data_IF_307052630989
#
_entry.id   IF_307052630989
#
_cell.length_a   1.000
_cell.length_b   1.000
_cell.length_c   1.000
_cell.angle_alpha   90.00
_cell.angle_beta   90.00
_cell.angle_gamma   90.00
#
_symmetry.space_group_name_H-M   'P 1'
#
loop_
_entity.id
_entity.type
_entity.pdbx_description
1 polymer ?
#
# COMPACT_ATOMS: atom_id res chain seq x y z
N UNK A 1 58.31 -1.15 -2.91
CA UNK A 1 57.26 -1.42 -2.54
C UNK A 1 56.08 -0.91 -3.06
N UNK A 2 54.93 -2.11 -2.86
CA UNK A 2 53.66 -2.13 -4.05
C UNK A 2 53.09 -0.64 -3.54
N UNK A 3 52.97 -0.91 -5.17
CA UNK A 3 51.44 0.51 -4.97
C UNK A 3 50.40 -0.17 -5.50
N UNK A 4 49.86 -0.20 -4.35
CA UNK A 4 48.25 -0.80 -4.26
C UNK A 4 47.68 0.52 -5.18
N UNK A 5 46.75 -0.08 -6.24
CA UNK A 5 45.90 0.81 -7.30
C UNK A 5 45.02 0.14 -6.40
N UNK A 6 43.83 1.17 -5.87
CA UNK A 6 42.42 1.41 -5.46
C UNK A 6 41.56 1.13 -6.80
N UNK A 7 41.68 0.30 -6.94
CA UNK A 7 40.06 -0.30 -7.81
C UNK A 7 38.52 0.24 -7.45
N UNK A 8 38.45 1.52 -7.83
CA UNK A 8 37.03 2.08 -8.01
C UNK A 8 35.77 1.49 -8.04
N UNK A 9 35.20 0.65 -7.01
CA UNK A 9 34.00 0.31 -7.54
C UNK A 9 33.52 0.38 -8.66
N UNK A 10 32.97 -0.34 -9.90
CA UNK A 10 32.83 -0.01 -11.09
C UNK A 10 30.87 0.09 -10.46
N UNK A 11 30.90 1.23 -10.91
CA UNK A 11 29.32 1.80 -11.01
C UNK A 11 28.50 0.87 -11.74
N UNK A 12 27.85 0.12 -11.48
CA UNK A 12 27.03 -0.67 -12.48
C UNK A 12 26.03 0.62 -12.62
N UNK A 13 25.13 0.96 -13.63
CA UNK A 13 24.09 2.04 -13.71
C UNK A 13 22.80 1.30 -13.39
N UNK A 14 22.17 1.98 -12.30
CA UNK A 14 21.34 1.47 -11.68
C UNK A 14 20.16 1.23 -12.75
N UNK A 15 19.29 0.36 -12.74
CA UNK A 15 18.59 0.20 -13.51
C UNK A 15 17.24 1.18 -12.51
N UNK A 16 16.87 2.69 -13.04
CA UNK A 16 16.20 3.64 -13.50
C UNK A 16 15.17 3.76 -13.96
N UNK A 17 15.39 2.84 -14.60
CA UNK A 17 13.85 2.87 -16.00
C UNK A 17 12.69 2.62 -15.20
N UNK A 18 12.45 1.81 -14.76
CA UNK A 18 11.20 1.27 -14.04
C UNK A 18 10.57 2.53 -13.10
N UNK A 19 11.36 3.25 -12.64
CA UNK A 19 10.81 4.61 -11.71
C UNK A 19 10.55 5.31 -12.53
N UNK A 20 10.95 5.86 -13.80
CA UNK A 20 10.83 6.64 -14.84
C UNK A 20 9.50 6.64 -15.27
N UNK A 21 9.34 5.22 -15.74
CA UNK A 21 7.82 4.89 -16.16
C UNK A 21 6.73 5.30 -15.98
N UNK A 22 6.92 4.91 -14.11
CA UNK A 22 5.90 5.23 -13.42
C UNK A 22 5.64 6.63 -13.08
N UNK A 23 6.87 7.89 -12.88
CA UNK A 23 6.55 8.81 -13.26
C UNK A 23 6.27 9.32 -14.57
N UNK A 24 6.16 8.80 -16.07
CA UNK A 24 5.49 9.13 -16.84
C UNK A 24 3.93 8.96 -16.85
N UNK A 25 3.56 7.70 -16.38
CA UNK A 25 2.21 7.15 -15.61
C UNK A 25 1.92 8.06 -15.12
N UNK A 26 2.34 9.06 -14.41
CA UNK A 26 1.40 10.53 -13.12
C UNK A 26 1.09 11.43 -14.45
N UNK A 27 2.17 11.42 -14.90
CA UNK A 27 1.97 12.82 -16.07
C UNK A 27 0.61 12.36 -17.03
N UNK A 28 0.42 11.15 -17.55
CA UNK A 28 -0.42 10.93 -18.55
C UNK A 28 -1.99 10.18 -17.57
N UNK A 29 -1.79 10.29 -16.43
CA UNK A 29 -3.00 10.51 -15.11
C UNK A 29 -3.68 11.92 -15.30
N UNK A 30 -2.98 12.93 -15.17
CA UNK A 30 -3.34 14.19 -15.45
C UNK A 30 -4.05 14.45 -17.14
N UNK A 31 -2.99 13.57 -17.68
CA UNK A 31 -3.94 13.85 -19.53
C UNK A 31 -5.80 13.26 -19.35
N UNK A 32 -5.81 12.34 -18.75
CA UNK A 32 -6.85 11.59 -18.45
C UNK A 32 -8.06 12.17 -17.34
N UNK A 33 -7.64 13.38 -17.03
CA UNK A 33 -8.81 14.57 -17.24
C UNK A 33 -9.48 15.03 -18.46
N UNK A 34 -8.67 15.23 -19.39
CA UNK A 34 -9.84 15.40 -20.54
C UNK A 34 -9.98 14.69 -21.44
N UNK A 35 -9.83 13.20 -21.23
CA UNK A 35 -10.69 12.45 -21.56
C UNK A 35 -12.21 11.95 -20.57
N UNK A 36 -12.01 12.10 -19.36
CA UNK A 36 -13.37 11.86 -18.73
C UNK A 36 -14.96 12.63 -19.80
N UNK A 37 -14.97 13.94 -20.31
CA UNK A 37 -15.93 14.19 -20.55
C UNK A 37 -16.42 13.52 -22.04
N UNK A 38 -15.54 12.07 -22.35
CA UNK A 38 -15.77 11.55 -23.67
C UNK A 38 -16.11 10.26 -23.14
N UNK A 39 -15.83 9.69 -21.78
CA UNK A 39 -16.28 8.68 -21.33
C UNK A 39 -17.45 8.23 -21.74
N UNK A 40 -17.90 7.03 -21.99
CA UNK A 40 -19.13 6.41 -21.18
C UNK A 40 -19.92 6.71 -19.72
N UNK A 41 -20.56 6.47 -19.68
CA UNK A 41 -21.24 6.71 -17.98
C UNK A 41 -20.31 5.51 -17.36
N UNK A 42 -20.77 4.08 -18.22
CA UNK A 42 -20.10 2.81 -17.29
C UNK A 42 -18.51 2.96 -17.36
N UNK A 43 -17.86 3.60 -18.03
CA UNK A 43 -16.58 3.74 -17.89
C UNK A 43 -15.93 4.56 -16.91
N UNK A 44 -16.99 5.55 -16.61
CA UNK A 44 -16.32 6.71 -15.41
C UNK A 44 -17.20 5.75 -13.88
N UNK A 45 -18.26 5.10 -14.08
CA UNK A 45 -18.48 4.32 -13.02
C UNK A 45 -17.63 2.95 -12.48
N UNK A 46 -16.77 2.40 -14.03
CA UNK A 46 -15.75 1.10 -13.67
C UNK A 46 -14.33 2.14 -12.87
N UNK A 47 -13.77 3.34 -13.23
CA UNK A 47 -13.27 4.00 -12.45
C UNK A 47 -13.42 3.99 -10.97
N UNK A 48 -14.66 4.82 -10.53
CA UNK A 48 -14.95 4.87 -9.08
C UNK A 48 -15.17 3.30 -8.62
N UNK A 49 -15.55 2.77 -9.40
CA UNK A 49 -15.43 1.14 -8.21
C UNK A 49 -14.10 -0.06 -8.34
N UNK A 50 -13.47 0.62 -9.23
CA UNK A 50 -11.92 -0.01 -9.80
C UNK A 50 -10.89 0.21 -8.44
N UNK A 51 -11.56 2.01 -7.66
CA UNK A 51 -10.30 2.62 -6.90
C UNK A 51 -11.05 2.07 -5.41
N UNK A 52 -11.77 1.05 -5.10
CA UNK A 52 -11.41 0.83 -3.65
C UNK A 52 -11.20 -1.05 -4.01
N UNK A 53 -11.29 -1.32 -4.96
CA UNK A 53 -11.11 -2.61 -5.51
C UNK A 53 -9.45 -2.71 -5.54
N UNK A 54 -8.78 -1.63 -6.51
CA UNK A 54 -7.21 -1.47 -6.32
C UNK A 54 -6.78 -1.19 -4.66
N UNK A 55 -7.67 -0.21 -3.81
CA UNK A 55 -7.86 -0.04 -2.60
C UNK A 55 -7.33 -0.97 -1.50
N UNK A 56 -8.19 -2.27 -1.73
CA UNK A 56 -8.63 -3.28 -1.59
C UNK A 56 -6.69 -4.35 -1.41
N UNK A 57 -6.20 -4.43 -2.81
CA UNK A 57 -5.06 -5.03 -3.20
C UNK A 57 -3.85 -4.28 -2.46
N UNK A 58 -3.95 -3.16 -1.67
CA UNK A 58 -3.02 -2.78 -0.89
C UNK A 58 -2.98 -2.65 0.61
N UNK A 59 -4.28 -2.75 1.04
CA UNK A 59 -4.98 -2.37 2.53
C UNK A 59 -4.84 -4.09 2.90
N UNK A 60 -5.87 -4.89 2.19
CA UNK A 60 -6.08 -6.41 2.46
C UNK A 60 -4.53 -7.19 2.62
N UNK A 61 -4.17 -6.90 1.24
CA UNK A 61 -2.97 -7.33 0.58
C UNK A 61 -1.45 -6.78 1.49
N UNK A 62 -1.00 -6.07 0.62
CA UNK A 62 0.40 -5.68 0.65
C UNK A 62 0.24 -5.40 2.52
N UNK A 63 -0.34 -4.90 3.09
CA UNK A 63 -0.38 -3.96 4.32
C UNK A 63 -0.58 -5.29 5.50
N UNK A 64 -1.61 -5.21 5.42
CA UNK A 64 -2.14 -6.39 6.52
C UNK A 64 -1.97 -7.68 6.25
N UNK A 65 -1.91 -8.07 5.57
CA UNK A 65 -1.34 -9.47 5.14
C UNK A 65 -0.01 -9.82 4.86
N UNK A 66 0.64 -8.68 3.58
CA UNK A 66 2.26 -8.93 3.41
C UNK A 66 3.13 -8.43 4.72
N UNK A 67 3.12 -7.32 4.93
CA UNK A 67 3.87 -6.47 5.78
C UNK A 67 3.63 -7.08 7.00
N UNK A 68 2.54 -6.50 7.46
CA UNK A 68 1.84 -7.00 8.89
C UNK A 68 2.03 -8.53 9.85
N UNK A 69 1.50 -9.64 8.44
CA UNK A 69 0.99 -11.26 9.00
C UNK A 69 0.10 -11.24 9.85
N UNK A 70 -0.74 -10.00 9.76
CA UNK A 70 -1.91 -10.09 10.65
C UNK A 70 -2.86 -11.35 10.67
N UNK A 71 -3.14 -11.97 9.44
CA UNK A 71 -3.77 -13.48 9.06
C UNK A 71 -3.44 -13.88 8.28
N UNK A 72 -3.80 -15.12 7.97
CA UNK A 72 -2.92 -16.17 7.32
C UNK A 72 -4.36 -16.48 5.67
N UNK A 73 -3.41 -16.61 4.80
CA UNK A 73 -4.82 -16.58 3.52
C UNK A 73 -4.20 -18.02 2.53
N UNK A 74 -5.28 -18.45 2.29
CA UNK A 74 -5.10 -19.75 1.11
C UNK A 74 -4.26 -18.66 -0.29
N UNK A 75 -4.12 -20.28 -0.68
CA UNK A 75 -3.40 -20.27 -1.91
C UNK A 75 -4.09 -18.76 -3.40
N UNK A 76 -5.45 -18.97 -3.31
CA UNK A 76 -6.71 -18.93 -3.97
C UNK A 76 -6.72 -16.93 -3.77
N UNK A 77 -6.75 -17.11 -2.04
CA UNK A 77 -6.72 -15.81 -1.64
C UNK A 77 -5.36 -15.10 -2.10
N UNK A 78 -4.60 -15.30 -1.94
CA UNK A 78 -3.20 -14.57 -2.27
C UNK A 78 -2.78 -14.24 -3.70
N UNK A 79 -2.99 -15.30 -4.68
CA UNK A 79 -3.12 -14.99 -6.01
C UNK A 79 -3.87 -14.02 -6.43
N UNK A 80 -5.25 -13.92 -5.69
CA UNK A 80 -6.41 -12.82 -6.12
C UNK A 80 -5.72 -11.32 -5.84
N UNK A 81 -5.48 -11.49 -4.50
CA UNK A 81 -5.04 -10.48 -3.89
C UNK A 81 -3.71 -9.54 -4.76
N UNK A 82 -2.87 -10.86 -5.31
CA UNK A 82 -1.45 -10.05 -5.71
C UNK A 82 -2.25 -9.45 -7.08
N UNK A 83 -3.36 -10.19 -7.92
CA UNK A 83 -3.94 -9.31 -9.13
C UNK A 83 -4.20 -7.71 -9.07
N UNK A 84 -4.83 -7.60 -7.69
CA UNK A 84 -6.10 -6.70 -7.24
C UNK A 84 -5.18 -5.85 -6.68
N UNK A 85 -3.38 -6.23 -6.07
CA UNK A 85 -3.16 -4.98 -5.45
C UNK A 85 -1.70 -4.23 -6.80
N UNK A 86 -1.76 -5.78 -7.91
CA UNK A 86 -0.77 -5.32 -9.40
C UNK A 86 -1.66 -3.64 -9.97
N UNK A 87 -3.19 -3.68 -9.91
CA UNK A 87 -3.57 -3.03 -10.09
C UNK A 87 -3.83 -1.66 -9.61
N UNK A 88 -2.53 -1.60 -8.64
CA UNK A 88 -2.06 -0.33 -7.47
C UNK A 88 -1.14 0.19 -7.99
N UNK A 89 -0.27 -0.75 -8.65
CA UNK A 89 1.36 -0.39 -9.21
C UNK A 89 2.29 0.66 -8.51
N UNK A 90 1.68 0.73 -6.57
CA UNK A 90 3.10 1.01 -5.94
C UNK A 90 4.24 0.04 -5.61
N UNK A 91 4.85 -0.21 -6.46
CA UNK A 91 6.04 -1.62 -6.24
C UNK A 91 5.51 -2.69 -6.31
N UNK A 92 6.47 -3.41 -6.67
CA UNK A 92 5.72 -4.99 -5.98
C UNK A 92 5.56 -5.01 -4.55
N UNK A 93 4.83 -6.33 -4.30
CA UNK A 93 4.31 -6.52 -2.68
C UNK A 93 5.66 -6.32 -2.15
N UNK A 94 6.67 -7.54 -2.39
CA UNK A 94 8.07 -7.33 -2.06
C UNK A 94 8.62 -6.03 -1.39
N UNK A 95 8.97 -5.26 -2.38
CA UNK A 95 8.99 -4.01 -1.69
C UNK A 95 8.72 -2.91 -0.62
N UNK A 96 7.27 -3.31 -1.52
CA UNK A 96 6.15 -2.64 -1.06
C UNK A 96 6.14 -2.45 0.94
N UNK A 97 6.40 -4.41 1.17
CA UNK A 97 6.09 -4.99 2.50
C UNK A 97 7.33 -4.39 3.15
N UNK A 98 8.63 -4.75 2.55
CA UNK A 98 9.92 -4.18 2.96
C UNK A 98 9.91 -3.05 3.65
N UNK A 99 9.62 -1.96 2.38
CA UNK A 99 9.46 -0.24 3.04
C UNK A 99 8.82 0.04 4.16
N UNK A 100 7.41 -0.70 4.30
CA UNK A 100 6.51 -0.55 4.97
C UNK A 100 7.19 -1.11 6.56
N UNK A 101 7.73 -2.48 6.60
CA UNK A 101 8.38 -3.07 7.84
C UNK A 101 9.41 -1.83 8.61
N UNK A 102 10.18 -1.49 7.00
CA UNK A 102 11.02 -0.46 7.77
C UNK A 102 10.71 0.70 8.18
N UNK A 103 9.24 1.53 7.89
CA UNK A 103 8.79 2.30 8.32
C UNK A 103 8.09 2.16 9.74
N UNK A 104 7.63 1.17 10.33
CA UNK A 104 7.04 0.62 11.72
C UNK A 104 8.56 0.32 12.71
N UNK A 105 9.38 -0.03 12.03
CA UNK A 105 10.43 -0.24 13.06
C UNK A 105 11.22 1.38 13.14
N UNK A 106 11.29 1.88 12.33
CA UNK A 106 12.07 3.25 12.65
C UNK A 106 11.39 4.98 12.26
N UNK A 107 9.67 4.68 12.24
CA UNK A 107 8.78 5.83 12.27
C UNK A 107 9.45 7.06 13.20
N UNK A 108 9.50 8.03 12.14
CA UNK A 108 9.68 9.07 12.35
C UNK A 108 11.06 9.57 12.77
N UNK A 109 11.92 8.88 11.84
CA UNK A 109 13.45 9.17 12.11
C UNK A 109 14.01 8.74 10.83
N UNK A 110 15.31 9.25 10.39
CA UNK A 110 16.06 9.61 9.58
C UNK A 110 16.01 8.16 8.59
N UNK A 111 15.63 7.05 9.33
CA UNK A 111 15.78 5.33 8.93
C UNK A 111 14.14 5.06 8.15
N UNK A 112 13.10 5.84 8.29
CA UNK A 112 12.41 5.84 7.87
C UNK A 112 12.15 6.36 6.30
N UNK A 113 11.17 5.50 5.60
CA UNK A 113 11.53 5.83 3.78
C UNK A 113 10.32 7.01 3.44
N UNK A 114 9.56 7.60 4.47
CA UNK A 114 8.73 8.71 4.88
C UNK A 114 8.30 9.47 6.19
N UNK A 115 9.55 9.71 6.33
CA UNK A 115 9.41 10.29 7.54
C UNK A 115 8.89 11.53 7.45
N UNK A 116 7.81 11.39 8.27
CA UNK A 116 6.69 12.67 8.33
C UNK A 116 7.24 14.24 9.16
N UNK A 117 8.53 13.80 9.98
CA UNK A 117 9.02 14.94 10.40
C UNK A 117 9.75 15.80 10.10
N UNK A 118 9.92 15.35 8.38
CA UNK A 118 10.47 15.92 7.24
C UNK A 118 9.09 16.91 6.51
N UNK A 119 7.97 17.09 6.80
CA UNK A 119 6.78 17.55 6.87
C UNK A 119 5.94 16.98 5.71
N UNK A 120 4.80 17.40 5.68
CA UNK A 120 3.84 16.94 4.68
C UNK A 120 4.05 16.45 2.68
N UNK A 121 4.71 17.53 2.13
CA UNK A 121 5.02 17.02 1.16
C UNK A 121 5.96 15.83 1.05
N UNK A 122 7.23 15.66 1.62
CA UNK A 122 8.15 14.79 1.82
C UNK A 122 7.72 13.47 1.86
N UNK A 123 6.57 13.60 3.04
CA UNK A 123 5.93 11.98 3.65
C UNK A 123 4.99 11.93 2.65
N UNK A 124 4.19 12.50 1.67
CA UNK A 124 3.13 12.42 0.58
C UNK A 124 3.67 12.02 -0.50
N UNK A 125 4.70 12.72 -1.52
CA UNK A 125 5.05 12.34 -2.41
C UNK A 125 7.11 12.93 -2.65
N UNK A 126 7.69 13.45 -2.06
CA UNK A 126 8.47 13.55 -2.10
C UNK A 126 9.92 12.69 -1.82
N UNK A 127 9.47 11.70 -0.93
CA UNK A 127 10.40 10.52 -0.60
C UNK A 127 10.78 9.73 -1.83
N UNK A 128 9.34 9.73 -2.83
CA UNK A 128 9.66 8.81 -4.16
C UNK A 128 10.23 9.52 -5.14
N UNK A 129 10.35 10.77 -5.37
CA UNK A 129 11.46 11.41 -6.22
C UNK A 129 12.69 11.83 -5.76
N UNK A 130 12.95 12.41 -4.30
CA UNK A 130 14.17 12.38 -4.08
C UNK A 130 15.22 10.87 -3.95
N UNK A 131 16.51 10.83 -3.69
CA UNK A 131 17.56 9.95 -3.30
C UNK A 131 17.61 9.77 -2.57
N UNK A 132 16.83 8.42 -2.04
CA UNK A 132 16.91 7.62 -0.87
C UNK A 132 17.52 7.97 0.03
N UNK A 133 17.73 7.87 1.98
CA UNK A 133 19.06 8.13 2.28
C UNK A 133 19.73 7.00 2.54
N UNK A 134 20.89 6.59 2.55
CA UNK A 134 21.39 5.34 2.82
C UNK A 134 21.17 4.90 4.29
N UNK A 135 20.66 5.69 5.27
CA UNK A 135 20.66 4.61 6.18
C UNK A 135 18.89 3.95 5.95
N UNK A 136 18.18 4.47 5.19
CA UNK A 136 16.89 3.81 5.05
C UNK A 136 16.92 2.73 4.36
N UNK A 137 17.95 2.50 3.91
CA UNK A 137 18.62 1.81 2.47
C UNK A 137 19.51 0.44 3.73
N UNK A 138 19.83 0.53 4.56
CA UNK A 138 20.27 -0.11 5.91
C UNK A 138 19.53 -0.76 6.23
N UNK A 139 18.50 -0.02 7.06
CA UNK A 139 17.40 -0.09 8.16
C UNK A 139 16.68 -1.33 7.31
N UNK A 140 16.23 -0.78 5.81
CA UNK A 140 15.91 -1.87 4.93
C UNK A 140 16.30 -3.31 5.07
N UNK A 141 17.67 -3.80 4.78
CA UNK A 141 18.58 -5.00 4.37
C UNK A 141 18.43 -5.38 5.63
N UNK A 142 17.97 -4.69 7.22
CA UNK A 142 18.21 -5.70 8.31
C UNK A 142 16.49 -6.10 8.32
N UNK A 143 15.55 -5.97 7.83
CA UNK A 143 14.03 -6.10 7.87
C UNK A 143 14.02 -7.50 7.50
N UNK A 144 13.75 -8.67 8.27
CA UNK A 144 13.69 -10.18 7.71
C UNK A 144 12.65 -9.96 6.38
N UNK A 145 12.30 -10.57 5.61
CA UNK A 145 11.56 -10.90 4.11
C UNK A 145 11.60 -12.73 3.69
N UNK A 146 11.99 -13.24 4.29
CA UNK A 146 12.15 -14.63 4.05
C UNK A 146 10.77 -14.90 3.96
N UNK A 147 9.99 -15.00 4.55
CA UNK A 147 8.66 -14.88 4.41
C UNK A 147 7.88 -14.68 2.61
N UNK A 148 8.59 -13.92 2.40
CA UNK A 148 8.13 -12.88 1.25
C UNK A 148 8.65 -13.57 0.22
N UNK A 149 10.13 -14.40 0.36
CA UNK A 149 10.54 -14.83 -0.86
C UNK A 149 10.04 -16.25 -0.72
N UNK A 150 10.01 -16.93 0.38
CA UNK A 150 8.85 -18.12 0.28
C UNK A 150 7.50 -17.76 -0.31
N UNK A 151 6.56 -16.74 -0.32
CA UNK A 151 5.47 -16.86 -0.89
C UNK A 151 5.56 -16.43 -2.64
N UNK A 152 4.55 -17.17 -3.41
CA UNK A 152 4.51 -17.88 -4.52
C UNK A 152 4.30 -16.73 -5.52
N UNK A 153 3.17 -16.08 -5.18
CA UNK A 153 2.53 -14.85 -6.24
C UNK A 153 3.19 -13.49 -5.54
N UNK A 154 3.72 -13.48 -4.51
CA UNK A 154 4.90 -11.95 -4.10
C UNK A 154 5.78 -12.02 -5.63
N UNK A 155 6.79 -13.37 -5.39
CA UNK A 155 7.69 -13.53 -5.73
C UNK A 155 7.54 -13.43 -7.71
N UNK A 156 6.75 -13.91 -7.95
CA UNK A 156 5.88 -13.78 -9.24
C UNK A 156 5.72 -12.79 -9.57
N UNK A 157 4.75 -12.13 -8.87
CA UNK A 157 4.34 -10.60 -9.60
C UNK A 157 6.09 -9.61 -9.36
N UNK A 158 6.99 -9.79 -8.56
CA UNK A 158 8.13 -9.44 -8.07
C UNK A 158 9.02 -9.83 -9.14
N UNK A 159 8.81 -10.78 -9.65
CA UNK A 159 10.36 -11.04 -11.04
C UNK A 159 9.13 -10.50 -12.49
N UNK A 160 8.03 -10.52 -12.80
CA UNK A 160 7.47 -9.70 -13.89
C UNK A 160 7.31 -8.18 -14.06
N UNK A 161 7.59 -7.78 -12.57
CA UNK A 161 7.82 -6.15 -12.62
C UNK A 161 8.91 -5.33 -13.42
N UNK A 162 8.18 -4.37 -14.49
CA UNK A 162 7.46 -3.85 -14.28
C UNK A 162 5.97 -4.01 -15.14
N UNK A 163 6.34 -5.36 -16.09
CA UNK A 163 5.77 -4.91 -17.12
C UNK A 163 3.97 -5.59 -16.71
N UNK A 164 3.97 -6.58 -15.79
CA UNK A 164 2.96 -7.47 -14.84
C UNK A 164 2.32 -6.31 -14.21
N UNK A 165 2.54 -5.44 -13.54
CA UNK A 165 2.02 -4.61 -12.53
C UNK A 165 1.64 -3.48 -13.76
N UNK A 166 1.76 -2.66 -14.90
CA UNK A 166 1.46 -1.95 -15.73
C UNK A 166 0.28 -2.56 -17.04
N UNK A 167 0.35 -4.09 -17.21
CA UNK A 167 -0.62 -4.38 -17.70
C UNK A 167 -1.80 -4.12 -17.10
N UNK A 168 -1.95 -4.94 -15.63
CA UNK A 168 -2.90 -4.83 -14.46
C UNK A 168 -2.83 -3.41 -14.34
N UNK A 169 -2.20 -2.27 -14.45
CA UNK A 169 -2.78 -1.06 -13.37
C UNK A 169 -3.09 0.10 -14.97
N UNK A 170 -3.19 -0.14 -16.22
CA UNK A 170 -3.08 0.23 -17.46
C UNK A 170 -4.22 -0.35 -18.52
N UNK A 171 -3.63 -1.40 -18.84
CA UNK A 171 -4.03 -2.27 -20.35
C UNK A 171 -5.47 -2.70 -19.61
N UNK A 172 -5.43 -3.57 -18.81
CA UNK A 172 -6.69 -4.39 -18.47
C UNK A 172 -7.79 -3.18 -18.18
N UNK A 173 -7.93 -2.38 -17.65
CA UNK A 173 -9.09 -0.98 -17.77
C UNK A 173 -9.50 -0.76 -18.99
N UNK A 174 -8.07 -0.50 -19.79
CA UNK A 174 -8.52 -0.71 -21.03
C UNK A 174 -9.68 -1.65 -21.88
N UNK A 175 -9.12 -2.71 -21.88
CA UNK A 175 -9.46 -3.86 -22.46
C UNK A 175 -11.14 -4.55 -21.91
N UNK A 176 -11.37 -4.36 -20.31
CA UNK A 176 -12.62 -4.29 -20.07
C UNK A 176 -13.34 -3.39 -20.38
N UNK A 177 -12.83 -1.94 -20.34
CA UNK A 177 -14.42 -1.24 -21.02
C UNK A 177 -14.25 -1.25 -22.29
N UNK A 178 -13.75 -1.68 -22.92
CA UNK A 178 -13.90 -1.96 -24.99
C UNK A 178 -14.52 -3.23 -24.75
N UNK A 179 -14.06 -4.31 -24.26
CA UNK A 179 -15.23 -5.77 -24.34
C UNK A 179 -16.40 -5.52 -23.43
N UNK A 180 -16.78 -4.96 -22.51
CA UNK A 180 -17.87 -5.18 -21.81
C UNK A 180 -18.89 -4.16 -22.44
N UNK A 181 -18.56 -2.98 -22.54
CA UNK A 181 -19.34 -2.06 -22.68
C UNK A 181 -19.45 -1.07 -24.36
N UNK A 182 -18.49 -1.47 -25.32
CA UNK A 182 -17.89 -0.98 -26.44
C UNK A 182 -17.40 0.54 -26.77
N UNK A 183 -16.51 0.75 -25.11
CA UNK A 183 -15.70 2.33 -24.72
C UNK A 183 -14.64 1.77 -25.86
N UNK A 184 -14.19 3.21 -26.22
CA UNK A 184 -13.23 3.23 -26.65
C UNK A 184 -11.22 2.54 -26.01
N UNK A 185 -10.38 2.05 -26.50
CA UNK A 185 -9.54 1.38 -25.32
C UNK A 185 -9.07 2.62 -24.90
N UNK A 186 -8.87 3.91 -25.45
CA UNK A 186 -8.02 4.92 -24.68
C UNK A 186 -8.70 5.56 -23.66
N UNK A 187 -10.14 5.84 -24.01
CA UNK A 187 -10.84 6.07 -22.72
C UNK A 187 -10.34 5.14 -21.19
N UNK A 188 -10.50 3.86 -21.19
CA UNK A 188 -10.48 2.67 -20.24
C UNK A 188 -9.02 2.84 -19.40
N UNK A 189 -7.86 3.08 -20.85
CA UNK A 189 -6.29 3.56 -20.35
C UNK A 189 -6.54 4.68 -19.35
N UNK A 190 -6.73 5.92 -20.09
CA UNK A 190 -6.75 6.92 -19.26
C UNK A 190 -7.69 7.35 -18.19
N UNK A 191 -8.30 7.19 -18.03
CA UNK A 191 -9.24 7.00 -17.01
C UNK A 191 -9.57 5.72 -16.02
N UNK A 192 -9.91 4.72 -16.12
CA UNK A 192 -9.69 3.48 -15.22
C UNK A 192 -8.35 3.22 -14.87
N UNK A 193 -7.59 3.62 -16.05
CA UNK A 193 -6.15 3.07 -15.81
C UNK A 193 -4.88 4.10 -14.95
N UNK A 194 -5.45 5.41 -15.96
CA UNK A 194 -3.89 6.42 -15.28
C UNK A 194 -4.50 7.28 -14.34
N UNK A 195 -5.69 7.72 -14.49
CA UNK A 195 -6.10 9.07 -13.52
C UNK A 195 -6.72 8.47 -12.30
N UNK A 196 -6.89 6.87 -12.57
CA UNK A 196 -7.82 6.43 -11.26
C UNK A 196 -6.28 5.71 -10.29
N UNK A 197 -5.23 5.64 -11.00
CA UNK A 197 -3.98 5.14 -10.45
C UNK A 197 -3.24 6.56 -9.82
N UNK A 198 -3.31 7.46 -10.19
CA UNK A 198 -3.33 8.89 -9.70
C UNK A 198 -4.06 9.14 -8.51
N UNK A 199 -5.27 8.61 -8.75
CA UNK A 199 -6.05 9.00 -7.34
C UNK A 199 -5.77 7.90 -6.19
N UNK A 200 -5.39 6.64 -6.32
CA UNK A 200 -5.45 5.67 -5.85
C UNK A 200 -3.90 6.47 -5.27
N UNK A 201 -3.13 6.64 -5.58
CA UNK A 201 -1.85 6.86 -4.76
C UNK A 201 -1.82 8.07 -4.00
N UNK A 202 -2.28 8.93 -4.49
CA UNK A 202 -2.80 10.15 -3.65
C UNK A 202 -3.77 9.71 -2.03
N UNK A 203 -4.30 9.14 -2.61
CA UNK A 203 -5.36 8.30 -1.17
C UNK A 203 -4.30 7.50 -0.33
N UNK A 204 -3.36 6.97 -0.83
CA UNK A 204 -2.46 6.13 -0.24
C UNK A 204 -1.20 6.92 0.99
N UNK A 205 -1.25 7.66 -0.20
CA UNK A 205 0.14 8.97 0.27
C UNK A 205 -0.29 9.80 1.45
N UNK A 206 -1.76 9.89 1.65
CA UNK A 206 -2.61 11.07 2.70
C UNK A 206 -1.67 9.54 3.97
N UNK A 207 -2.07 8.19 3.81
CA UNK A 207 -1.95 7.57 5.02
C UNK A 207 -0.47 8.07 5.40
N UNK A 208 0.63 8.22 4.57
CA UNK A 208 1.89 8.35 5.52
C UNK A 208 1.80 9.77 6.05
N UNK A 209 1.19 11.06 4.68
CA UNK A 209 1.78 12.09 5.69
C UNK A 209 -0.07 12.97 6.41
N UNK A 210 -0.76 13.08 6.06
CA UNK A 210 -2.43 13.27 6.67
C UNK A 210 -2.35 12.47 7.69
N UNK A 211 -2.31 10.88 7.85
CA UNK A 211 -2.63 10.20 9.13
C UNK A 211 -1.11 10.04 9.84
N UNK A 212 0.15 10.71 9.47
CA UNK A 212 1.11 11.12 10.65
C UNK A 212 0.92 12.16 11.23
N UNK A 213 0.65 13.67 10.63
CA UNK A 213 0.29 14.97 11.21
C UNK A 213 -1.34 15.46 11.80
N UNK A 214 -2.16 14.99 11.12
CA UNK A 214 -3.54 15.06 12.18
C UNK A 214 -4.49 14.64 12.09
N UNK A 215 -5.11 14.77 13.30
CA UNK A 215 -5.51 13.71 13.63
C UNK A 215 -5.60 13.32 15.29
N UNK A 216 -6.67 12.86 16.02
CA UNK A 216 -6.60 11.97 17.40
C UNK A 216 -5.35 11.38 17.61
N UNK A 217 -4.61 11.13 18.66
CA UNK A 217 -3.79 10.05 19.37
C UNK A 217 -4.25 9.16 20.84
N UNK A 218 -5.55 8.82 20.81
CA UNK A 218 -5.90 8.62 21.47
C UNK A 218 -5.19 6.90 22.49
N UNK A 219 -4.39 6.13 21.35
CA UNK A 219 -3.58 5.13 21.64
C UNK A 219 -2.27 4.87 22.41
N UNK A 220 -1.79 6.42 21.92
CA UNK A 220 0.08 6.77 21.92
C UNK A 220 0.01 8.23 21.65
N UNK A 221 -0.06 8.70 22.69
CA UNK A 221 -0.16 10.62 22.97
C UNK A 221 1.27 11.14 21.93
N UNK A 222 2.63 10.57 22.44
CA UNK A 222 3.55 10.73 22.00
C UNK A 222 3.81 10.50 20.27
N UNK A 223 3.27 10.11 20.02
CA UNK A 223 3.31 9.11 18.48
C UNK A 223 3.08 10.07 17.33
N UNK A 224 3.85 10.55 16.14
CA UNK A 224 3.09 11.11 15.15
C UNK A 224 1.78 10.59 14.66
N UNK A 225 1.57 9.31 14.41
CA UNK A 225 0.43 8.52 13.56
C UNK A 225 -0.67 9.16 14.92
N UNK A 226 -1.45 9.43 13.65
CA UNK A 226 -2.84 9.82 14.33
C UNK A 226 -4.61 9.08 13.42
N UNK A 227 -5.30 9.20 14.57
CA UNK A 227 -6.81 8.80 13.86
C UNK A 227 -7.81 10.08 13.06
N UNK A 228 -7.36 9.55 11.30
CA UNK A 228 -8.02 10.51 10.60
C UNK A 228 -9.08 9.82 9.75
N UNK A 229 -10.10 10.45 9.97
CA UNK A 229 -11.35 10.07 9.78
C UNK A 229 -11.89 10.85 7.87
N UNK A 230 -11.04 11.60 7.47
CA UNK A 230 -11.35 11.29 5.75
C UNK A 230 -10.00 10.57 5.32
N UNK A 231 -9.17 10.52 6.06
CA UNK A 231 -8.10 9.53 5.24
C UNK A 231 -8.72 8.04 5.62
N UNK A 232 -9.47 7.53 6.41
CA UNK A 232 -9.99 6.44 6.64
C UNK A 232 -10.64 6.05 5.39
N UNK A 233 -11.87 7.13 5.32
CA UNK A 233 -12.71 7.04 3.87
C UNK A 233 -11.97 6.99 2.57
N UNK A 234 -10.99 7.73 2.78
CA UNK A 234 -9.57 7.62 1.06
C UNK A 234 -9.18 6.38 0.99
N UNK A 235 -8.62 6.28 2.45
CA UNK A 235 -8.01 4.70 2.29
C UNK A 235 -8.59 3.84 2.27
N UNK A 236 -9.53 3.05 2.45
CA UNK A 236 -10.53 2.43 2.57
C UNK A 236 -10.32 1.59 3.98
N UNK A 237 -10.13 2.15 5.06
CA UNK A 237 -9.95 1.87 6.49
C UNK A 237 -8.94 2.04 7.14
N UNK A 238 -7.59 2.96 6.06
CA UNK A 238 -6.11 2.86 6.94
C UNK A 238 -5.86 4.31 7.48
N UNK A 239 -7.14 5.00 7.56
CA UNK A 239 -6.92 6.47 8.60
C UNK A 239 -7.15 6.21 9.71
N UNK A 240 -7.22 5.13 10.69
CA UNK A 240 -7.01 4.64 11.98
C UNK A 240 -5.82 4.18 12.51
N UNK A 241 -4.66 5.29 12.51
CA UNK A 241 -3.13 4.90 12.05
C UNK A 241 -2.60 5.41 13.66
N UNK A 242 -3.17 5.87 14.50
CA UNK A 242 -2.49 5.90 15.47
C UNK A 242 -2.84 4.35 16.37
N UNK A 243 -3.89 3.91 16.52
CA UNK A 243 -4.09 2.40 16.56
C UNK A 243 -3.34 1.63 15.72
N UNK A 244 -2.81 1.86 14.96
CA UNK A 244 -2.25 0.71 13.53
C UNK A 244 -0.85 0.53 14.23
N UNK A 245 -0.31 1.79 14.27
CA UNK A 245 0.90 2.04 14.74
C UNK A 245 1.44 1.57 16.21
N UNK A 246 0.28 1.51 17.11
CA UNK A 246 0.41 1.25 18.27
C UNK A 246 -0.09 -0.49 18.68
N UNK A 247 -0.72 -1.34 17.72
CA UNK A 247 -0.76 -2.64 17.09
C UNK A 247 -0.91 -2.69 15.79
N UNK A 248 0.38 -2.82 15.54
CA UNK A 248 0.73 -3.29 14.02
C UNK A 248 0.02 -4.67 13.58
N UNK A 249 0.38 -5.69 14.74
CA UNK A 249 -0.11 -6.90 14.53
C UNK A 249 -1.97 -7.08 13.91
N UNK A 250 -2.45 -6.06 14.51
CA UNK A 250 -4.06 -6.42 14.60
C UNK A 250 -4.61 -6.49 12.58
N UNK A 251 -5.39 -7.27 12.82
CA UNK A 251 -6.10 -6.95 10.79
C UNK A 251 -6.69 -6.27 10.68
N UNK A 252 -7.60 -5.82 11.58
CA UNK A 252 -8.61 -4.54 10.99
C UNK A 252 -7.71 -3.13 11.27
N UNK A 253 -6.85 -3.29 12.04
CA UNK A 253 -5.98 -1.68 11.58
C UNK A 253 -6.65 -0.95 12.36
N UNK A 254 -7.72 -1.12 13.38
CA UNK A 254 -8.47 -0.46 13.81
C UNK A 254 -9.43 -0.91 15.34
N UNK A 255 -9.44 0.09 16.60
CA UNK A 255 -10.34 -0.63 17.29
C UNK A 255 -11.71 -1.63 17.15
N UNK A 256 -12.34 -0.38 16.63
CA UNK A 256 -13.80 -0.85 16.89
C UNK A 256 -14.24 -1.62 15.44
N UNK A 257 -15.81 -1.76 15.24
CA UNK A 257 -16.11 -2.27 14.24
C UNK A 257 -16.41 -1.39 13.00
N UNK A 258 -17.16 -2.42 11.75
CA UNK A 258 -16.93 -1.95 10.29
C UNK A 258 -17.94 -0.55 10.30
N UNK A 259 -18.58 -0.02 10.93
CA UNK A 259 -20.04 0.97 11.25
C UNK A 259 -19.91 1.84 12.25
N UNK A 260 -19.06 1.51 13.23
CA UNK A 260 -18.16 2.92 14.51
C UNK A 260 -17.24 3.11 13.42
N UNK A 261 -16.08 2.39 13.05
CA UNK A 261 -15.23 2.73 12.26
C UNK A 261 -15.10 2.39 10.51
N UNK A 262 -15.18 3.45 9.85
CA UNK A 262 -15.58 2.91 8.52
C UNK A 262 -14.28 2.10 8.13
N UNK A 263 -14.34 0.97 7.64
CA UNK A 263 -13.26 -0.04 7.62
C UNK A 263 -13.42 -1.44 6.36
N UNK A 264 -14.26 -0.82 5.45
CA UNK A 264 -14.68 -2.09 4.56
C UNK A 264 -13.57 -3.04 4.10
N UNK A 265 -11.96 -2.94 4.16
CA UNK A 265 -10.91 -3.90 4.24
C UNK A 265 -11.32 -5.23 5.17
N UNK A 266 -11.39 -4.50 6.58
CA UNK A 266 -12.11 -5.28 7.83
C UNK A 266 -12.96 -6.31 7.13
N UNK A 267 -14.21 -6.08 6.48
CA UNK A 267 -15.43 -6.16 6.01
C UNK A 267 -15.20 -7.32 5.38
N UNK A 268 -14.18 -6.97 4.21
CA UNK A 268 -13.97 -8.06 3.27
C UNK A 268 -13.26 -9.38 3.29
N UNK A 269 -11.93 -8.81 4.48
CA UNK A 269 -10.96 -10.11 5.26
C UNK A 269 -11.98 -11.11 5.84
N UNK A 270 -13.20 -10.32 6.64
CA UNK A 270 -14.17 -11.13 7.35
C UNK A 270 -15.13 -12.16 6.62
N UNK A 271 -15.94 -11.54 5.55
CA UNK A 271 -16.29 -12.41 4.60
C UNK A 271 -15.19 -13.16 4.47
N UNK A 272 -14.28 -13.47 3.98
CA UNK A 272 -13.27 -14.57 3.54
C UNK A 272 -12.81 -15.58 4.18
N UNK A 273 -12.88 -15.06 5.60
CA UNK A 273 -12.82 -16.11 6.51
C UNK A 273 -13.76 -17.04 6.93
N UNK A 274 -14.85 -16.37 6.94
CA UNK A 274 -16.45 -16.75 7.02
C UNK A 274 -16.49 -18.13 5.63
N UNK A 275 -16.23 -18.01 4.34
CA UNK A 275 -16.02 -18.55 3.79
C UNK A 275 -14.40 -20.14 3.49
N UNK A 276 -13.87 -19.60 4.35
CA UNK A 276 -12.17 -20.29 4.55
C UNK A 276 -11.28 -19.87 3.95
N UNK A 277 -11.22 -18.72 3.37
CA UNK A 277 -10.25 -18.66 2.53
C UNK A 277 -8.98 -18.01 3.54
N UNK A 278 -9.53 -17.25 4.52
CA UNK A 278 -8.77 -16.81 5.12
C UNK A 278 -8.99 -17.40 6.82
N UNK A 279 -7.75 -17.40 7.84
CA UNK A 279 -7.42 -17.60 9.01
C UNK A 279 -6.75 -16.80 9.98
N UNK A 280 -6.60 -17.39 11.23
CA UNK A 280 -5.27 -17.18 12.27
C UNK A 280 -5.82 -15.23 12.14
N UNK A 281 -6.90 -14.59 12.35
CA UNK A 281 -7.06 -13.71 12.36
C UNK A 281 -7.00 -13.22 13.42
N UNK A 282 -5.46 -11.92 13.82
CA UNK A 282 -5.18 -11.55 15.00
C UNK A 282 -6.43 -9.35 15.13
N UNK A 283 -5.96 -10.34 16.61
CA UNK A 283 -7.20 -9.02 17.14
C UNK A 283 -6.01 -8.18 18.68
N UNK A 284 -5.86 -7.01 18.42
CA UNK A 284 -4.99 -6.02 19.95
C UNK A 284 -6.67 -6.16 21.01
N UNK A 285 -7.78 -6.24 20.68
CA UNK A 285 -8.84 -6.05 21.66
C UNK A 285 -9.28 -7.51 22.52
N UNK A 286 -8.53 -8.28 21.71
CA UNK A 286 -8.88 -9.62 22.66
C UNK A 286 -7.60 -9.77 23.42
N UNK A 287 -6.51 -9.19 23.68
CA UNK A 287 -5.01 -8.95 23.99
C UNK A 287 -5.46 -8.23 25.37
N UNK A 288 -5.64 -6.89 24.86
CA UNK A 288 -6.11 -5.78 25.66
C UNK A 288 -6.89 -6.43 26.92
N UNK A 289 -7.99 -6.74 26.60
CA UNK A 289 -8.90 -7.44 27.42
C UNK A 289 -8.37 -8.49 28.89
N UNK A 290 -7.22 -9.58 28.24
CA UNK A 290 -6.81 -10.65 28.63
C UNK A 290 -5.78 -9.85 29.53
N UNK A 291 -5.16 -8.37 29.18
CA UNK A 291 -4.20 -7.97 30.34
C UNK A 291 -4.69 -7.25 31.11
N UNK A 292 -5.74 -6.77 30.96
CA UNK A 292 -6.90 -6.40 31.99
C UNK A 292 -7.02 -6.45 32.81
N UNK A 293 -7.64 -7.72 32.26
CA UNK A 293 -8.09 -8.94 33.71
C UNK A 293 -7.25 -9.04 34.28
N UNK A 294 -5.73 -9.46 33.67
CA UNK A 294 -4.69 -10.27 34.65
C UNK A 294 -4.15 -9.47 35.56
N UNK A 295 -4.96 -8.37 35.20
CA UNK A 295 -3.82 -6.85 36.52
C UNK A 295 -5.09 -6.10 37.48
N UNK A 296 -6.31 -7.53 37.53
CA UNK A 296 -7.47 -7.35 38.85
C UNK A 296 -7.31 -8.38 39.82
N UNK A 297 -5.96 -9.10 39.91
CA UNK A 297 -5.57 -9.92 41.06
C UNK A 297 -3.58 -9.30 41.66
N UNK A 298 -3.50 -7.69 41.99
CA UNK A 298 -3.01 -7.67 42.81
C UNK A 298 -3.23 -6.26 44.16
#
# INVERSE_FOLDING_TARGET
TLHQRRQSPKRHPRRDGPRRLRQLALLLGFAGIFFVPYCKVATIWWAFILWPITGFGITGGAHRLWAHRSYKASFAYRFVVMLVNSCANQGTIFHWARDHRTHHFHSETVADPHDAIRGFWFAHMGWLYLKKDPRVAEAGRKVNVDDLKADWPVMFQHRNDPWWNFVWCFFIPGFVAQLAWGETFWNGFFVPGCLRYVWVLHCTWMVNSGAHLWGGRPYDPQSNPAENKLVAILSIGEGWHNWHHKYPFDYAASEYGILTQFNPTKLVIDVCAAVGLVSDRKRATAIAARVAGCGAWR
#
